data_IF_623848884488
#
_entry.id   IF_623848884488
#
_cell.length_a   1.000
_cell.length_b   1.000
_cell.length_c   1.000
_cell.angle_alpha   90.00
_cell.angle_beta   90.00
_cell.angle_gamma   90.00
#
_symmetry.space_group_name_H-M   'P 1'
#
loop_
_entity.id
_entity.type
_entity.pdbx_description
1 polymer ?
#
# COMPACT_ATOMS: atom_id res chain seq x y z
N UNK A 1 -29.99 -11.44 -28.49
CA UNK A 1 -30.35 -10.51 -29.62
C UNK A 1 -29.18 -8.99 -29.07
N UNK A 2 -29.39 -8.43 -27.68
CA UNK A 2 -28.79 -7.51 -27.31
C UNK A 2 -27.03 -7.55 -27.29
N UNK A 3 -26.69 -9.14 -26.91
CA UNK A 3 -25.00 -9.32 -27.23
C UNK A 3 -25.03 -8.77 -27.92
N UNK A 4 -25.47 -9.24 -29.34
CA UNK A 4 -24.78 -9.15 -31.11
C UNK A 4 -24.85 -7.52 -31.19
N UNK A 5 -26.03 -6.90 -30.66
CA UNK A 5 -26.19 -5.13 -31.21
C UNK A 5 -24.94 -4.16 -30.48
N UNK A 6 -24.78 -4.91 -29.02
CA UNK A 6 -23.60 -4.52 -28.28
C UNK A 6 -22.52 -4.35 -29.02
N UNK A 7 -22.39 -5.46 -29.40
CA UNK A 7 -20.59 -6.05 -30.24
C UNK A 7 -20.57 -5.13 -31.42
N UNK A 8 -21.75 -4.89 -32.08
CA UNK A 8 -21.94 -3.98 -33.62
C UNK A 8 -21.78 -2.64 -33.04
N UNK A 9 -22.72 -2.60 -32.21
CA UNK A 9 -22.01 -0.97 -31.76
C UNK A 9 -20.82 -0.33 -31.16
N UNK A 10 -19.97 -1.19 -30.84
CA UNK A 10 -18.81 -1.22 -30.08
C UNK A 10 -17.77 -1.02 -31.32
N UNK A 11 -17.97 -2.24 -32.25
CA UNK A 11 -17.26 -2.37 -33.06
C UNK A 11 -17.57 -1.08 -34.75
N UNK A 12 -18.64 -0.76 -34.46
CA UNK A 12 -18.78 0.62 -35.50
C UNK A 12 -18.50 1.64 -35.08
N UNK A 13 -18.20 2.37 -33.55
CA UNK A 13 -17.96 3.17 -32.83
C UNK A 13 -16.38 2.80 -32.81
N UNK A 14 -15.84 1.83 -32.59
CA UNK A 14 -14.34 1.78 -32.69
C UNK A 14 -13.64 1.99 -34.37
N UNK A 15 -14.37 1.50 -35.21
CA UNK A 15 -14.28 1.25 -36.78
C UNK A 15 -14.34 2.38 -37.57
N UNK A 16 -15.63 3.07 -37.72
CA UNK A 16 -16.49 4.52 -37.61
C UNK A 16 -14.96 5.46 -37.18
N UNK A 17 -14.79 5.21 -36.36
CA UNK A 17 -13.52 6.30 -35.79
C UNK A 17 -12.12 6.50 -36.83
N UNK A 18 -12.44 6.64 -37.96
CA UNK A 18 -11.26 7.56 -39.22
C UNK A 18 -10.91 6.81 -39.48
N UNK A 19 -10.95 6.61 -41.36
CA UNK A 19 -10.04 5.82 -41.97
C UNK A 19 -8.88 6.35 -42.00
N UNK A 20 -7.56 5.83 -42.03
CA UNK A 20 -5.90 6.46 -42.09
C UNK A 20 -5.84 6.97 -43.01
N UNK A 21 -6.88 7.18 -44.12
CA UNK A 21 -6.35 8.49 -44.73
C UNK A 21 -7.58 10.26 -44.08
N UNK A 22 -8.25 9.64 -42.95
CA UNK A 22 -8.85 10.93 -42.68
C UNK A 22 -7.79 11.56 -41.28
N UNK A 23 -7.21 10.93 -40.82
CA UNK A 23 -5.79 11.10 -39.96
C UNK A 23 -5.02 11.90 -40.34
N UNK A 24 -4.25 11.44 -41.99
CA UNK A 24 -2.91 11.04 -42.34
C UNK A 24 -3.54 11.42 -44.05
N UNK A 25 -3.92 12.36 -44.52
CA UNK A 25 -4.15 12.63 -46.08
C UNK A 25 -2.45 12.42 -46.24
N UNK A 26 -2.80 11.87 -47.49
CA UNK A 26 -1.21 12.04 -48.06
C UNK A 26 -0.28 13.17 -48.47
N UNK A 27 -1.19 14.38 -48.54
CA UNK A 27 -0.73 15.71 -48.78
C UNK A 27 0.05 16.21 -47.08
N UNK A 28 -0.46 15.78 -46.21
CA UNK A 28 0.21 15.87 -44.92
C UNK A 28 0.77 15.20 -44.99
N UNK A 29 1.05 14.51 -44.81
CA UNK A 29 2.19 13.03 -44.86
C UNK A 29 3.75 13.76 -45.83
N UNK A 30 3.50 13.96 -46.92
CA UNK A 30 4.22 14.69 -48.06
C UNK A 30 4.91 16.32 -47.46
N UNK A 31 3.67 17.06 -46.68
CA UNK A 31 4.40 18.33 -45.77
C UNK A 31 5.28 17.96 -44.71
N UNK A 32 4.70 16.99 -44.06
CA UNK A 32 5.46 16.62 -42.74
C UNK A 32 7.05 15.95 -43.59
N UNK A 33 7.10 15.11 -44.34
CA UNK A 33 8.19 14.42 -44.80
C UNK A 33 8.94 15.34 -45.38
N UNK A 34 8.71 16.13 -46.07
CA UNK A 34 9.38 17.03 -46.27
C UNK A 34 9.91 18.15 -45.29
N UNK A 35 9.56 18.46 -44.25
CA UNK A 35 9.77 19.20 -43.06
C UNK A 35 11.04 18.85 -42.75
N UNK A 36 10.46 17.38 -42.35
CA UNK A 36 11.80 16.64 -41.48
C UNK A 36 12.93 16.21 -42.02
N UNK A 37 12.65 15.61 -43.49
CA UNK A 37 13.33 14.80 -44.09
C UNK A 37 14.42 15.75 -45.33
N UNK A 38 13.98 16.76 -45.67
CA UNK A 38 14.15 18.10 -46.15
C UNK A 38 14.74 17.88 -47.41
N UNK A 39 13.95 17.23 -47.92
CA UNK A 39 14.12 16.89 -49.24
C UNK A 39 14.28 15.56 -49.90
N UNK A 40 15.41 14.88 -48.96
CA UNK A 40 16.43 13.61 -49.05
C UNK A 40 15.49 12.36 -49.51
N UNK A 41 14.61 12.11 -49.55
CA UNK A 41 13.23 11.01 -49.62
C UNK A 41 12.86 11.21 -51.57
N UNK A 42 12.69 10.06 -51.63
CA UNK A 42 12.64 10.26 -53.43
C UNK A 42 11.19 9.69 -53.54
N UNK A 43 10.11 10.99 -54.23
CA UNK A 43 8.47 10.11 -54.20
C UNK A 43 8.33 8.82 -54.39
N UNK A 44 8.91 7.96 -54.64
CA UNK A 44 8.67 5.95 -54.57
C UNK A 44 8.80 5.99 -53.13
N UNK A 45 9.77 6.66 -52.64
CA UNK A 45 9.66 5.53 -51.37
C UNK A 45 9.09 6.35 -50.25
N UNK A 46 8.59 7.51 -50.39
CA UNK A 46 7.56 8.04 -49.45
C UNK A 46 6.43 7.61 -49.76
N UNK A 47 5.69 7.23 -50.71
CA UNK A 47 4.52 6.34 -51.53
C UNK A 47 4.72 5.14 -50.61
N UNK A 48 5.85 4.33 -50.69
CA UNK A 48 5.99 3.27 -50.00
C UNK A 48 5.63 2.78 -48.50
N UNK A 49 6.60 4.01 -47.99
CA UNK A 49 6.17 4.23 -45.91
C UNK A 49 5.02 4.47 -45.67
N UNK A 50 4.01 5.53 -46.70
CA UNK A 50 2.32 5.39 -46.55
C UNK A 50 1.46 4.65 -46.67
N UNK A 51 1.80 3.72 -47.69
CA UNK A 51 1.53 2.34 -47.70
C UNK A 51 1.52 1.25 -46.80
N UNK A 52 2.60 1.48 -46.17
CA UNK A 52 3.55 0.19 -45.26
C UNK A 52 2.13 1.11 -43.65
N UNK A 53 2.42 2.13 -43.30
CA UNK A 53 1.66 2.72 -42.54
C UNK A 53 -0.03 2.57 -42.74
N UNK A 54 -0.44 2.78 -43.64
CA UNK A 54 -1.77 2.64 -43.78
C UNK A 54 -2.04 0.55 -43.73
N UNK A 55 -1.18 -0.15 -44.24
CA UNK A 55 -1.45 -1.43 -43.79
C UNK A 55 -1.37 -1.63 -42.61
N UNK A 56 -0.07 -0.93 -41.87
CA UNK A 56 -0.09 -1.45 -40.54
C UNK A 56 -1.49 -1.03 -39.45
N UNK A 57 -1.79 0.10 -39.85
CA UNK A 57 -2.97 0.59 -38.94
C UNK A 57 -4.37 -0.54 -39.44
N UNK A 58 -4.32 -0.70 -40.63
CA UNK A 58 -5.72 -1.60 -40.75
C UNK A 58 -5.37 -3.06 -40.19
N UNK A 59 -4.12 -3.73 -40.63
CA UNK A 59 -4.02 -4.83 -39.23
C UNK A 59 -4.06 -4.60 -38.04
N UNK A 60 -4.08 -3.60 -37.62
CA UNK A 60 -4.08 -3.18 -36.04
C UNK A 60 -5.95 -3.30 -36.17
N UNK A 61 -6.46 -2.65 -37.09
CA UNK A 61 -7.68 -2.12 -36.69
C UNK A 61 -8.44 -3.88 -36.96
N UNK A 62 -7.90 -4.82 -38.16
CA UNK A 62 -8.67 -5.95 -37.86
C UNK A 62 -8.25 -7.25 -37.02
N UNK A 63 -7.00 -6.56 -35.73
CA UNK A 63 -6.94 -7.39 -34.58
C UNK A 63 -8.30 -6.80 -33.69
N UNK A 64 -8.16 -5.78 -33.86
CA UNK A 64 -8.94 -5.10 -32.58
C UNK A 64 -10.66 -5.68 -33.07
N UNK A 65 -10.94 -5.67 -34.26
CA UNK A 65 -12.30 -6.29 -34.58
C UNK A 65 -12.27 -7.99 -34.23
N UNK A 66 -11.35 -8.61 -34.21
CA UNK A 66 -11.20 -10.01 -33.55
C UNK A 66 -11.04 -10.09 -32.43
N UNK A 67 -10.79 -9.14 -31.65
CA UNK A 67 -10.82 -9.69 -30.27
C UNK A 67 -12.06 -9.13 -29.77
N UNK A 68 -12.57 -8.07 -30.27
CA UNK A 68 -14.16 -7.62 -30.26
C UNK A 68 -15.21 -8.91 -30.45
N UNK A 69 -14.87 -9.58 -31.69
CA UNK A 69 -15.91 -10.59 -31.55
C UNK A 69 -15.74 -11.59 -30.61
N UNK A 70 -14.21 -11.69 -30.43
CA UNK A 70 -14.30 -13.11 -29.16
C UNK A 70 -14.56 -12.45 -27.34
N UNK A 71 -14.91 -10.86 -27.37
CA UNK A 71 -15.52 -10.49 -26.05
C UNK A 71 -16.82 -11.18 -25.72
N UNK A 72 -16.92 -12.15 -24.26
CA UNK A 72 -17.66 -12.54 -23.96
C UNK A 72 -18.89 -11.18 -23.07
N UNK A 73 -19.45 -11.18 -23.70
CA UNK A 73 -20.36 -10.10 -22.90
C UNK A 73 -21.48 -10.08 -21.79
N UNK A 74 -21.61 -11.40 -22.18
CA UNK A 74 -22.85 -12.05 -21.30
C UNK A 74 -22.13 -12.22 -19.95
N UNK A 75 -20.73 -12.27 -19.30
CA UNK A 75 -20.22 -12.05 -18.00
C UNK A 75 -20.82 -10.52 -17.67
N UNK A 76 -20.69 -9.85 -18.60
CA UNK A 76 -21.22 -8.39 -17.67
C UNK A 76 -22.41 -8.01 -17.42
N UNK A 77 -23.71 -8.77 -18.20
CA UNK A 77 -25.02 -8.71 -17.84
C UNK A 77 -25.07 -9.51 -16.50
N UNK A 78 -23.75 -10.65 -16.01
CA UNK A 78 -24.17 -11.46 -14.45
C UNK A 78 -23.76 -10.60 -13.65
N UNK A 79 -23.24 -9.75 -13.92
CA UNK A 79 -22.88 -8.66 -12.13
C UNK A 79 -23.91 -7.50 -12.37
N UNK A 80 -24.94 -7.03 -13.08
CA UNK A 80 -25.54 -6.32 -13.10
C UNK A 80 -26.96 -6.96 -12.51
N UNK A 81 -26.99 -8.27 -12.70
CA UNK A 81 -28.04 -9.28 -12.01
C UNK A 81 -27.25 -9.45 -11.39
N UNK A 82 -27.14 -8.62 -9.85
CA UNK A 82 -27.37 -8.95 -8.52
C UNK A 82 -28.63 -9.34 -8.31
N UNK A 83 -28.70 -10.83 -8.67
CA UNK A 83 -30.61 -11.16 -8.36
C UNK A 83 -30.28 -11.41 -6.84
N UNK A 84 -30.81 -10.42 -5.98
CA UNK A 84 -31.41 -10.42 -4.86
C UNK A 84 -30.92 -11.77 -3.86
N UNK A 85 -29.75 -12.07 -3.36
CA UNK A 85 -29.28 -13.30 -2.56
C UNK A 85 -30.70 -13.08 -1.54
N UNK A 86 -31.62 -14.60 -1.43
CA UNK A 86 -32.27 -14.35 -0.22
C UNK A 86 -31.24 -14.96 0.59
N UNK A 87 -30.69 -14.10 1.83
CA UNK A 87 -29.87 -14.15 2.74
C UNK A 87 -30.86 -15.36 3.80
N UNK A 88 -30.07 -16.59 3.25
CA UNK A 88 -30.59 -17.88 4.40
C UNK A 88 -29.87 -17.13 5.78
N UNK A 89 -31.20 -16.98 7.12
CA UNK A 89 -31.06 -16.56 8.28
C UNK A 89 -29.81 -17.23 8.70
N UNK A 90 -29.05 -18.30 8.06
CA UNK A 90 -27.93 -18.95 8.42
C UNK A 90 -26.83 -18.55 8.12
N UNK A 91 -26.56 -17.45 7.08
CA UNK A 91 -25.71 -16.75 6.97
C UNK A 91 -25.15 -15.51 8.09
N UNK A 92 -26.62 -14.83 7.92
CA UNK A 92 -26.11 -13.74 9.13
C UNK A 92 -26.73 -14.32 10.80
N UNK A 93 -26.57 -15.60 11.07
CA UNK A 93 -26.52 -16.31 12.06
C UNK A 93 -24.69 -16.53 12.32
N UNK A 94 -24.24 -16.89 11.07
CA UNK A 94 -22.76 -17.33 11.18
C UNK A 94 -21.93 -15.73 11.05
N UNK A 95 -22.38 -14.85 10.30
CA UNK A 95 -21.74 -13.46 10.51
C UNK A 95 -21.92 -12.92 11.95
N UNK A 96 -22.90 -13.15 12.63
CA UNK A 96 -23.36 -13.00 14.27
C UNK A 96 -22.37 -13.43 14.89
N UNK A 97 -22.13 -14.97 14.92
CA UNK A 97 -21.04 -15.74 15.61
C UNK A 97 -19.99 -15.20 15.17
N UNK A 98 -19.41 -14.97 14.33
CA UNK A 98 -18.31 -14.16 13.81
C UNK A 98 -17.56 -13.21 14.41
N UNK A 99 -18.64 -12.18 14.41
CA UNK A 99 -18.73 -10.31 14.94
C UNK A 99 -18.40 -11.34 16.63
N UNK A 100 -19.05 -12.15 16.92
CA UNK A 100 -19.34 -12.22 18.82
C UNK A 100 -17.71 -12.78 19.04
N UNK A 101 -17.51 -13.69 18.26
CA UNK A 101 -16.30 -14.01 18.35
C UNK A 101 -15.06 -12.97 18.33
N UNK A 102 -14.98 -12.15 17.18
CA UNK A 102 -14.10 -10.97 17.52
C UNK A 102 -14.27 -10.04 18.45
N UNK A 103 -15.73 -9.91 19.40
CA UNK A 103 -15.68 -8.87 20.25
C UNK A 103 -15.16 -9.76 21.06
N UNK A 104 -15.24 -10.69 21.55
CA UNK A 104 -14.49 -11.81 22.76
C UNK A 104 -12.94 -11.43 22.55
N UNK A 105 -12.93 -11.83 21.13
CA UNK A 105 -11.18 -11.96 21.00
C UNK A 105 -10.32 -10.54 21.47
N UNK A 106 -11.35 -9.21 21.19
CA UNK A 106 -11.01 -7.95 21.57
C UNK A 106 -10.96 -7.42 23.25
N UNK A 107 -12.39 -7.48 23.40
CA UNK A 107 -12.00 -7.88 24.95
C UNK A 107 -11.07 -8.29 26.11
N UNK A 108 -10.43 -9.71 25.00
CA UNK A 108 -9.35 -10.33 25.99
C UNK A 108 -8.24 -9.51 25.61
N UNK A 109 -8.39 -8.92 23.93
CA UNK A 109 -6.58 -7.85 24.04
C UNK A 109 -6.96 -6.85 24.69
N UNK A 110 -7.90 -6.51 24.86
CA UNK A 110 -8.04 -5.04 25.76
C UNK A 110 -7.17 -5.79 27.42
N UNK A 111 -8.24 -6.58 28.11
CA UNK A 111 -7.52 -7.02 29.48
C UNK A 111 -6.41 -6.95 29.60
N UNK A 112 -5.59 -7.99 28.49
CA UNK A 112 -4.33 -8.04 28.94
C UNK A 112 -3.42 -7.03 28.27
N UNK A 113 -3.74 -5.92 27.19
CA UNK A 113 -3.02 -4.74 27.79
C UNK A 113 -3.24 -4.12 28.67
N UNK A 114 -4.74 -3.73 29.41
CA UNK A 114 -4.91 -3.16 30.66
C UNK A 114 -3.99 -3.77 31.71
N UNK A 115 -3.76 -5.24 31.53
CA UNK A 115 -3.19 -5.75 33.01
C UNK A 115 -1.38 -5.13 32.62
N UNK A 116 -0.85 -5.29 30.84
CA UNK A 116 0.43 -5.11 31.28
C UNK A 116 0.72 -3.59 31.59
N UNK A 117 -0.20 -2.78 31.35
CA UNK A 117 0.11 -1.64 31.52
C UNK A 117 0.12 -0.93 33.26
N UNK A 118 -0.65 -1.76 33.72
CA UNK A 118 -0.78 -1.84 35.55
C UNK A 118 0.50 -2.20 35.99
N UNK A 119 1.27 -3.62 35.56
CA UNK A 119 2.40 -4.06 35.73
C UNK A 119 3.39 -3.15 35.42
N UNK A 120 3.66 -2.25 34.40
CA UNK A 120 4.56 -1.23 33.92
C UNK A 120 4.34 0.02 34.45
N UNK A 121 3.04 0.91 35.09
CA UNK A 121 2.84 1.57 36.39
C UNK A 121 3.24 1.29 37.63
N UNK A 122 3.59 0.16 38.35
CA UNK A 122 3.75 -0.32 39.42
C UNK A 122 5.27 -0.55 39.78
N UNK A 123 6.04 -0.44 38.39
CA UNK A 123 7.75 -0.83 38.33
C UNK A 123 7.74 0.54 38.07
N UNK A 124 6.78 1.75 37.44
CA UNK A 124 7.61 2.92 37.28
C UNK A 124 7.61 3.30 38.62
N UNK A 125 6.80 3.25 39.48
CA UNK A 125 6.24 4.13 40.64
C UNK A 125 7.36 2.87 41.83
N UNK A 126 7.79 1.38 41.73
CA UNK A 126 9.02 1.04 42.51
C UNK A 126 10.37 1.60 41.78
N UNK A 127 10.51 2.14 40.74
CA UNK A 127 11.62 2.72 40.41
C UNK A 127 11.59 4.34 40.86
N UNK A 128 10.17 4.92 41.08
CA UNK A 128 10.10 6.47 41.33
C UNK A 128 10.57 6.61 43.06
N UNK A 129 10.21 5.51 43.98
CA UNK A 129 10.52 4.81 45.25
C UNK A 129 11.90 4.78 45.44
N UNK A 130 12.88 4.01 44.44
CA UNK A 130 13.78 4.24 44.92
C UNK A 130 14.89 5.02 44.57
N UNK A 131 14.10 5.87 43.44
CA UNK A 131 14.80 7.66 43.37
C UNK A 131 14.50 8.55 44.77
N UNK A 132 12.77 8.04 45.12
CA UNK A 132 13.11 9.09 46.04
C UNK A 132 14.12 8.61 47.05
N UNK A 133 14.10 7.57 47.37
CA UNK A 133 15.24 6.64 48.68
C UNK A 133 16.75 7.05 48.64
N UNK A 134 17.20 7.02 47.76
CA UNK A 134 18.02 7.81 46.90
C UNK A 134 18.53 8.97 47.01
N UNK A 135 17.36 10.21 46.64
CA UNK A 135 17.36 11.59 46.87
C UNK A 135 17.51 12.51 47.77
N UNK A 136 16.51 11.70 48.87
CA UNK A 136 16.35 11.89 49.95
C UNK A 136 16.39 10.93 51.24
N UNK A 137 17.81 10.14 51.30
CA UNK A 137 18.84 9.74 51.84
C UNK A 137 18.23 8.48 53.05
N UNK A 138 17.97 7.50 52.63
CA UNK A 138 17.13 6.23 52.86
C UNK A 138 18.46 5.66 52.93
N UNK A 139 19.12 5.42 51.62
CA UNK A 139 20.33 4.98 51.54
C UNK A 139 21.19 5.78 52.44
N UNK A 140 21.47 5.61 53.64
CA UNK A 140 22.42 5.31 54.67
C UNK A 140 23.77 5.93 54.06
N UNK A 141 23.54 7.61 53.46
CA UNK A 141 24.78 7.86 52.77
C UNK A 141 25.91 8.53 53.86
N UNK A 142 25.09 9.66 54.62
CA UNK A 142 25.28 10.30 55.78
C UNK A 142 26.10 9.19 56.92
N UNK A 143 25.18 8.07 57.30
CA UNK A 143 25.78 6.87 58.01
C UNK A 143 27.20 6.24 57.12
N UNK A 144 27.24 6.37 56.13
CA UNK A 144 28.29 5.44 55.56
C UNK A 144 29.38 6.44 55.13
N UNK A 145 29.18 7.34 55.21
CA UNK A 145 30.33 8.59 55.71
C UNK A 145 30.54 9.13 57.03
N UNK A 146 29.77 8.88 57.91
CA UNK A 146 30.29 8.79 59.17
C UNK A 146 30.95 7.83 60.07
N UNK A 147 30.59 6.12 59.28
CA UNK A 147 31.70 5.01 59.44
C UNK A 147 32.96 5.38 58.97
N UNK A 148 32.81 5.69 57.42
CA UNK A 148 34.12 6.35 57.19
C UNK A 148 35.13 6.60 57.49
N UNK A 149 34.83 8.17 57.98
CA UNK A 149 35.53 8.61 59.16
C UNK A 149 35.75 8.56 60.30
N UNK A 150 35.04 7.67 60.63
CA UNK A 150 35.30 7.22 62.04
C UNK A 150 36.36 6.19 61.81
N UNK A 151 36.47 4.84 60.83
CA UNK A 151 37.58 4.28 60.35
C UNK A 151 38.64 5.58 59.86
N UNK A 152 38.54 5.95 59.04
CA UNK A 152 39.98 6.88 59.14
C UNK A 152 40.89 7.00 60.38
N UNK A 153 39.38 7.89 61.16
CA UNK A 153 40.35 8.48 62.35
C UNK A 153 41.13 7.17 63.12
N UNK A 154 40.75 5.68 63.18
CA UNK A 154 41.31 4.67 63.69
C UNK A 154 42.70 4.19 63.09
N UNK A 155 42.53 4.65 61.89
CA UNK A 155 43.39 3.92 61.03
C UNK A 155 44.67 5.58 61.02
N UNK A 156 44.29 6.51 61.56
CA UNK A 156 45.36 7.24 61.47
C UNK A 156 45.72 7.35 62.66
N UNK A 157 45.22 7.07 64.11
CA UNK A 157 45.67 6.55 65.55
C UNK A 157 46.41 5.69 65.39
N UNK A 158 45.97 4.75 64.82
CA UNK A 158 47.23 3.41 64.49
C UNK A 158 48.14 3.26 64.54
N UNK A 159 48.77 4.39 62.98
CA UNK A 159 49.51 4.98 62.52
C UNK A 159 50.60 5.69 63.58
N UNK A 160 49.76 6.59 64.00
CA UNK A 160 50.66 7.34 65.20
C UNK A 160 50.93 6.90 66.21
N UNK A 161 50.50 5.75 66.86
CA UNK A 161 50.97 4.71 67.56
C UNK A 161 51.92 3.76 66.84
N UNK A 162 51.98 3.52 65.47
CA UNK A 162 53.27 2.95 65.16
C UNK A 162 54.69 3.57 64.93
N UNK A 163 54.11 4.89 64.49
CA UNK A 163 55.16 6.23 64.44
C UNK A 163 56.36 6.62 65.79
N UNK A 164 55.67 6.08 66.57
CA UNK A 164 56.29 6.09 68.12
C UNK A 164 57.51 4.91 68.60
#
# INVERSE_FOLDING_TARGET
MANVQSKELIKRYLTDSKEFQQLLSRDRFHSIVQLVCRNRLMSHEETQLYDILSRQKQNTLERVELSIDQLDLRRINRDNNETTVPLEDASLLQLIQSMDQLNQSLESRIEAIEKDVKVELEEINDQIDAFNDLRYGSINFETSIESLCTDLGRLENRLLELGK
#
